data_IF_070615188279
#
_entry.id   IF_070615188279
#
_cell.length_a   1.000
_cell.length_b   1.000
_cell.length_c   1.000
_cell.angle_alpha   90.00
_cell.angle_beta   90.00
_cell.angle_gamma   90.00
#
_symmetry.space_group_name_H-M   'P 1'
#
loop_
_entity.id
_entity.type
_entity.pdbx_description
1 polymer ?
#
# COMPACT_ATOMS: atom_id res chain seq x y z
N UNK A 1 19.59 8.52 -6.46
CA UNK A 1 18.59 7.73 -5.34
C UNK A 1 19.44 6.83 -4.77
N UNK A 2 19.26 6.57 -3.48
CA UNK A 2 20.27 5.43 -2.40
C UNK A 2 19.75 3.78 -3.29
N UNK A 3 20.89 3.10 -3.73
CA UNK A 3 20.03 1.67 -3.79
C UNK A 3 18.90 0.92 -3.43
N UNK A 4 18.56 1.36 -1.62
CA UNK A 4 17.28 0.60 -1.44
C UNK A 4 16.48 1.96 -1.87
N UNK A 5 16.32 2.98 -1.69
CA UNK A 5 15.14 4.05 -2.55
C UNK A 5 14.74 3.40 -4.37
N UNK A 6 15.99 2.74 -4.43
CA UNK A 6 15.63 2.56 -6.05
C UNK A 6 14.53 1.17 -5.95
N UNK A 7 15.51 0.01 -5.16
CA UNK A 7 14.39 -1.38 -5.01
C UNK A 7 13.52 -1.18 -4.68
N UNK A 8 13.10 0.13 -3.61
CA UNK A 8 11.57 0.06 -2.98
C UNK A 8 10.28 0.85 -4.01
N UNK A 9 11.25 1.60 -4.77
CA UNK A 9 10.30 2.16 -6.05
C UNK A 9 9.66 1.10 -6.98
N UNK A 10 10.74 -0.18 -7.40
CA UNK A 10 10.63 -0.80 -8.28
C UNK A 10 9.86 -2.15 -7.55
N UNK A 11 9.98 -1.95 -6.53
CA UNK A 11 8.95 -3.11 -5.77
C UNK A 11 7.53 -2.51 -6.09
N UNK A 12 6.84 -1.07 -5.49
CA UNK A 12 6.03 -0.23 -5.38
C UNK A 12 5.41 -0.31 -6.82
N UNK A 13 6.21 0.09 -8.15
CA UNK A 13 5.75 -0.01 -9.44
C UNK A 13 5.23 -1.33 -9.96
N UNK A 14 6.04 -2.20 -9.69
CA UNK A 14 5.51 -3.66 -10.31
C UNK A 14 4.45 -4.08 -9.45
N UNK A 15 3.99 -4.13 -8.15
CA UNK A 15 3.20 -4.12 -7.06
C UNK A 15 1.67 -3.58 -7.71
N UNK A 16 1.81 -2.02 -8.56
CA UNK A 16 0.79 -1.31 -8.76
C UNK A 16 0.49 -1.52 -10.24
N UNK A 17 1.20 -1.95 -11.15
CA UNK A 17 1.46 -2.83 -12.32
C UNK A 17 0.47 -4.17 -12.41
N UNK A 18 0.55 -5.15 -11.62
CA UNK A 18 0.08 -6.39 -11.17
C UNK A 18 -1.48 -6.20 -11.22
N UNK A 19 -1.37 -4.90 -10.05
CA UNK A 19 -2.93 -4.34 -9.23
C UNK A 19 -3.94 -3.92 -10.78
N UNK A 20 -3.36 -3.54 -11.43
CA UNK A 20 -3.85 -2.80 -12.64
C UNK A 20 -4.33 -4.17 -13.78
N UNK A 21 -3.14 -5.01 -13.53
CA UNK A 21 -3.34 -6.21 -14.77
C UNK A 21 -4.79 -7.20 -13.88
N UNK A 22 -4.95 -7.66 -12.70
CA UNK A 22 -5.99 -8.28 -12.10
C UNK A 22 -6.88 -7.13 -12.72
N UNK A 23 -7.35 -6.14 -12.28
CA UNK A 23 -8.25 -5.34 -12.55
C UNK A 23 -9.25 -5.51 -14.10
N UNK A 24 -7.87 -5.50 -14.55
CA UNK A 24 -7.74 -6.07 -16.42
C UNK A 24 -8.50 -7.88 -16.76
N UNK A 25 -7.74 -8.32 -16.02
CA UNK A 25 -8.21 -9.61 -15.89
C UNK A 25 -9.42 -10.30 -15.49
N UNK A 26 -9.68 -9.77 -14.61
CA UNK A 26 -11.17 -10.02 -13.45
C UNK A 26 -12.42 -9.19 -13.85
N UNK A 27 -12.56 -8.03 -14.95
CA UNK A 27 -13.11 -7.23 -15.16
C UNK A 27 -14.05 -6.21 -14.14
N UNK A 28 -13.06 -6.95 -13.09
CA UNK A 28 -13.53 -5.80 -11.43
C UNK A 28 -12.40 -5.45 -10.91
N UNK A 29 -12.64 -4.40 -9.38
CA UNK A 29 -11.61 -4.32 -9.09
C UNK A 29 -11.06 -5.11 -7.77
N UNK A 30 -9.98 -5.16 -7.38
CA UNK A 30 -9.34 -5.99 -6.14
C UNK A 30 -10.09 -4.87 -4.91
N UNK A 31 -10.57 -5.73 -4.16
CA UNK A 31 -11.42 -5.37 -2.83
C UNK A 31 -11.31 -4.02 -2.27
N UNK A 32 -9.58 -3.86 -2.37
CA UNK A 32 -9.13 -3.14 -1.83
C UNK A 32 -8.30 -2.14 -2.19
N UNK A 33 -9.17 -1.55 -3.48
CA UNK A 33 -9.03 -0.60 -4.88
C UNK A 33 -10.76 -0.34 -4.78
N UNK A 34 -11.16 -1.06 -5.17
CA UNK A 34 -12.72 -0.65 -4.97
C UNK A 34 -13.55 -1.36 -4.09
N UNK A 35 -14.64 -0.79 -2.90
CA UNK A 35 -15.77 -1.76 -2.60
C UNK A 35 -16.06 -2.75 -2.87
N UNK A 36 -16.93 -3.52 -2.62
CA UNK A 36 -18.04 -4.84 -4.07
C UNK A 36 -18.43 -3.97 -4.90
N UNK A 37 -18.53 -4.58 -5.76
CA UNK A 37 -19.34 -4.23 -7.08
C UNK A 37 -21.01 -4.21 -7.14
N UNK A 38 -21.38 -2.80 -7.19
CA UNK A 38 -22.99 -2.85 -7.50
C UNK A 38 -23.01 -3.07 -8.98
N UNK A 39 -24.03 -4.44 -9.37
CA UNK A 39 -24.26 -5.33 -10.30
C UNK A 39 -24.59 -4.03 -11.52
N UNK A 40 -25.52 -2.61 -10.59
CA UNK A 40 -26.24 -2.32 -11.28
C UNK A 40 -25.86 -1.63 -12.12
N UNK A 41 -24.49 -1.06 -12.29
CA UNK A 41 -23.57 0.12 -12.72
C UNK A 41 -23.74 -0.38 -14.31
N UNK A 42 -24.00 0.53 -15.00
CA UNK A 42 -23.94 -0.10 -16.34
C UNK A 42 -22.82 0.45 -16.86
N UNK A 43 -21.88 -0.18 -17.79
CA UNK A 43 -20.84 0.08 -18.14
C UNK A 43 -19.27 -0.47 -17.10
N UNK A 44 -19.21 -0.83 -16.00
CA UNK A 44 -18.34 -0.70 -14.79
C UNK A 44 -17.22 -1.89 -15.46
N UNK A 45 -17.33 -2.92 -16.28
CA UNK A 45 -16.32 -3.39 -16.56
C UNK A 45 -15.34 -2.16 -17.03
N UNK A 46 -16.13 -1.41 -18.45
CA UNK A 46 -15.23 -0.45 -18.96
C UNK A 46 -14.23 0.48 -18.35
N UNK A 47 -14.83 0.74 -16.65
CA UNK A 47 -14.11 1.77 -15.80
C UNK A 47 -12.87 0.58 -15.06
N UNK A 48 -13.17 -0.25 -15.03
CA UNK A 48 -12.31 -1.11 -14.52
C UNK A 48 -10.91 -1.11 -15.55
N UNK A 49 -11.13 -1.20 -16.78
CA UNK A 49 -10.06 -1.79 -17.73
C UNK A 49 -9.50 -0.31 -17.94
N UNK A 50 -10.35 1.24 -17.85
CA UNK A 50 -9.51 2.16 -18.02
C UNK A 50 -8.66 2.54 -16.55
N UNK A 51 -9.59 2.41 -15.83
CA UNK A 51 -8.50 2.06 -14.35
C UNK A 51 -7.42 1.17 -14.60
N UNK A 52 -7.39 0.09 -14.55
CA UNK A 52 -6.76 -1.07 -14.91
C UNK A 52 -5.39 -0.84 -15.90
N UNK A 53 -5.83 -0.14 -16.61
CA UNK A 53 -4.72 0.30 -17.77
C UNK A 53 -4.10 1.64 -17.15
N UNK A 54 -4.76 2.77 -16.24
CA UNK A 54 -4.13 3.67 -15.74
C UNK A 54 -3.02 3.20 -14.48
N UNK A 55 -3.58 1.87 -13.53
CA UNK A 55 -2.81 1.61 -12.78
C UNK A 55 -0.84 0.98 -13.45
N UNK A 56 -1.49 0.37 -14.49
CA UNK A 56 0.00 -0.39 -15.28
C UNK A 56 0.58 0.70 -15.88
N UNK A 57 -0.08 1.84 -16.23
CA UNK A 57 0.85 2.42 -16.97
C UNK A 57 1.90 3.44 -15.81
N UNK A 58 0.81 3.98 -14.74
CA UNK A 58 1.56 4.25 -13.35
C UNK A 58 2.67 3.37 -12.91
N UNK A 59 2.60 2.41 -13.11
CA UNK A 59 2.90 1.40 -12.27
C UNK A 59 4.57 1.21 -13.03
N UNK A 60 4.68 1.15 -14.42
CA UNK A 60 5.40 1.39 -15.86
C UNK A 60 6.34 2.75 -15.85
N UNK A 61 5.84 3.90 -15.34
CA UNK A 61 6.13 4.83 -15.40
C UNK A 61 6.85 4.90 -13.73
N UNK A 62 6.98 4.65 -12.92
CA UNK A 62 7.75 4.41 -11.82
C UNK A 62 8.57 3.62 -12.04
N UNK A 63 8.18 2.19 -12.14
CA UNK A 63 9.44 1.12 -12.48
C UNK A 63 10.74 1.59 -13.53
N UNK A 64 10.18 2.26 -14.92
CA UNK A 64 11.26 2.69 -15.75
C UNK A 64 11.86 4.26 -15.66
N UNK A 65 11.68 4.71 -14.79
CA UNK A 65 11.57 6.01 -14.24
C UNK A 65 11.12 7.09 -15.70
N UNK A 66 10.47 6.81 -16.00
CA UNK A 66 9.59 7.64 -17.01
C UNK A 66 8.34 8.49 -16.15
N UNK A 67 8.58 10.00 -16.57
CA UNK A 67 7.25 11.06 -16.00
C UNK A 67 7.13 10.14 -14.72
N UNK A 68 8.20 9.77 -13.71
CA UNK A 68 7.77 9.06 -12.42
C UNK A 68 7.45 10.11 -11.43
N UNK A 69 7.71 11.67 -11.67
CA UNK A 69 6.58 12.88 -11.08
C UNK A 69 5.41 12.53 -10.99
N UNK A 70 4.74 12.98 -12.40
CA UNK A 70 3.53 12.39 -12.40
C UNK A 70 3.11 11.74 -12.56
N UNK A 71 3.38 10.33 -12.86
CA UNK A 71 2.78 9.19 -12.70
C UNK A 71 2.22 9.07 -10.91
N UNK A 72 3.30 9.58 -10.27
CA UNK A 72 3.33 9.31 -8.59
C UNK A 72 2.32 9.96 -8.04
N UNK A 73 2.16 11.33 -8.81
CA UNK A 73 1.49 12.23 -8.30
C UNK A 73 -0.27 12.01 -8.41
N UNK A 74 -0.48 12.07 -10.25
CA UNK A 74 -1.40 11.15 -10.49
C UNK A 74 -2.34 10.19 -9.89
N UNK A 75 -1.32 8.95 -9.80
CA UNK A 75 -1.44 7.82 -9.08
C UNK A 75 -2.24 7.85 -7.42
N UNK A 76 -1.52 8.54 -6.87
CA UNK A 76 -1.56 8.95 -5.39
C UNK A 76 -2.89 9.94 -5.22
N UNK A 77 -3.22 10.51 -5.67
CA UNK A 77 -4.14 11.72 -5.82
C UNK A 77 -5.64 10.94 -6.26
N UNK A 78 -5.27 10.04 -7.30
CA UNK A 78 -6.57 9.61 -7.83
C UNK A 78 -6.84 8.49 -6.77
N UNK A 79 -6.43 7.80 -6.11
CA UNK A 79 -6.54 6.46 -4.51
C UNK A 79 -6.89 7.45 -3.89
N UNK A 80 -6.25 8.29 -3.18
CA UNK A 80 -6.90 9.55 -1.96
C UNK A 80 -8.13 9.96 -2.20
N UNK A 81 -8.37 10.48 -3.51
CA UNK A 81 -9.89 10.79 -3.53
C UNK A 81 -11.11 9.32 -3.69
N UNK A 82 -10.54 8.43 -4.40
CA UNK A 82 -11.37 7.24 -4.16
C UNK A 82 -11.55 7.08 -2.96
N UNK A 83 -10.39 6.83 -1.53
CA UNK A 83 -10.16 7.09 -0.28
C UNK A 83 -11.65 7.69 0.48
N UNK A 84 -11.17 9.09 0.35
CA UNK A 84 -12.18 10.23 0.52
C UNK A 84 -13.27 10.62 -0.13
N UNK A 85 -13.64 10.35 -1.31
CA UNK A 85 -15.03 10.12 -1.73
C UNK A 85 -15.87 8.50 -2.10
N UNK A 86 -15.23 7.84 -2.08
CA UNK A 86 -15.91 6.39 -2.25
C UNK A 86 -15.83 5.28 -1.02
N UNK A 87 -14.63 5.05 -0.23
CA UNK A 87 -14.55 4.25 0.76
C UNK A 87 -14.96 4.80 2.31
N UNK A 88 -14.91 6.42 2.76
CA UNK A 88 -15.19 6.50 3.46
C UNK A 88 -16.76 6.49 3.95
N UNK A 89 -17.79 7.25 2.39
CA UNK A 89 -19.07 7.49 2.33
C UNK A 89 -19.57 5.66 1.74
N UNK A 90 -18.76 5.04 1.51
CA UNK A 90 -19.37 3.42 1.82
C UNK A 90 -19.35 2.95 2.92
N UNK A 91 -18.70 3.09 3.84
CA UNK A 91 -18.19 2.87 4.84
C UNK A 91 -19.63 3.10 6.56
N UNK A 92 -19.45 4.42 5.84
CA UNK A 92 -20.83 4.79 6.46
C UNK A 92 -22.24 5.11 6.30
N UNK A 93 -22.70 4.55 4.61
CA UNK A 93 -23.84 4.50 4.48
C UNK A 93 -24.16 2.79 4.12
N UNK A 94 -23.60 1.90 3.57
CA UNK A 94 -23.30 0.76 3.11
C UNK A 94 -23.40 -0.53 4.11
N UNK A 95 -21.97 0.06 4.58
CA UNK A 95 -21.40 -0.92 5.88
C UNK A 95 -22.40 -1.52 6.97
N UNK A 96 -22.54 -2.53 7.26
CA UNK A 96 -23.29 -2.24 8.49
C UNK A 96 -22.39 -2.24 9.79
N UNK A 97 -21.35 -2.90 9.13
CA UNK A 97 -20.18 -2.86 10.48
C UNK A 97 -19.08 -1.78 10.35
N UNK A 98 -19.99 -0.42 9.92
CA UNK A 98 -18.67 0.78 10.05
C UNK A 98 -17.80 0.87 11.68
N UNK A 99 -18.70 0.36 12.56
CA UNK A 99 -18.11 0.40 13.91
C UNK A 99 -16.62 -0.76 14.31
N UNK A 100 -16.63 -2.09 13.51
CA UNK A 100 -15.52 -2.58 13.59
C UNK A 100 -14.55 -2.15 12.63
N UNK A 101 -13.36 -2.30 13.81
CA UNK A 101 -12.10 -1.72 13.51
C UNK A 101 -11.95 -2.36 11.75
N UNK A 102 -11.73 -3.92 12.07
CA UNK A 102 -11.42 -4.71 10.49
C UNK A 102 -12.25 -4.33 9.42
N UNK A 103 -13.32 -3.82 9.35
CA UNK A 103 -14.21 -3.12 8.43
C UNK A 103 -13.83 -1.93 7.32
N UNK A 104 -12.19 -1.12 8.03
CA UNK A 104 -12.04 -0.29 7.66
C UNK A 104 -10.67 -0.80 7.03
N UNK A 105 -10.47 -1.80 7.34
CA UNK A 105 -8.74 -2.33 6.57
C UNK A 105 -8.44 -2.64 5.12
N UNK A 106 -9.39 -2.34 4.42
CA UNK A 106 -9.34 -2.27 2.95
C UNK A 106 -9.43 -0.90 2.67
N UNK A 107 -10.00 -0.01 3.14
CA UNK A 107 -9.86 1.61 2.93
C UNK A 107 -8.48 2.21 3.80
N UNK A 108 -8.03 1.41 4.46
CA UNK A 108 -6.60 1.58 4.94
C UNK A 108 -5.58 1.22 4.12
N UNK A 109 -5.42 0.00 2.89
CA UNK A 109 -4.63 -0.58 2.22
C UNK A 109 -4.29 0.82 1.02
N UNK A 110 -6.02 1.63 0.70
CA UNK A 110 -6.21 2.52 -0.44
C UNK A 110 -4.98 3.54 -0.15
N UNK A 111 -5.46 3.76 1.25
CA UNK A 111 -4.80 5.23 1.85
C UNK A 111 -3.47 5.00 1.84
N UNK A 112 -2.65 3.66 2.19
CA UNK A 112 -1.48 3.54 2.23
C UNK A 112 -0.98 3.41 1.05
N UNK A 113 -1.53 2.68 -0.30
CA UNK A 113 -1.20 3.04 -1.23
C UNK A 113 -0.86 4.52 -2.33
N UNK A 114 -1.89 5.12 -1.68
CA UNK A 114 -1.82 6.90 -1.96
C UNK A 114 -0.57 7.53 -1.30
N UNK A 115 -0.33 6.78 -0.26
CA UNK A 115 0.36 7.68 0.33
C UNK A 115 1.79 7.05 -0.37
N UNK A 116 1.89 5.69 -0.44
CA UNK A 116 3.37 5.29 -1.14
C UNK A 116 3.69 6.23 -2.54
N UNK A 117 2.37 6.65 -3.33
CA UNK A 117 2.38 7.37 -4.61
C UNK A 117 3.38 8.53 -3.71
N UNK A 118 2.39 9.41 -3.14
CA UNK A 118 3.20 10.65 -2.69
C UNK A 118 4.68 10.42 -2.09
N UNK A 119 4.74 9.71 -1.17
CA UNK A 119 6.50 9.51 -0.87
C UNK A 119 7.51 8.79 -1.78
N UNK A 120 6.85 8.37 -3.03
CA UNK A 120 8.16 8.56 -4.07
C UNK A 120 8.28 9.69 -4.76
N UNK A 121 6.49 9.93 -5.06
CA UNK A 121 6.87 11.77 -5.95
C UNK A 121 7.42 12.89 -5.04
N UNK A 122 7.74 12.65 -3.64
CA UNK A 122 8.71 13.58 -2.64
C UNK A 122 9.99 13.67 -3.31
N UNK A 123 10.30 12.53 -3.68
CA UNK A 123 11.72 11.87 -4.01
C UNK A 123 12.30 12.73 -5.45
N UNK A 124 11.00 12.93 -6.40
CA UNK A 124 11.25 13.94 -7.60
C UNK A 124 10.71 14.94 -7.84
N UNK A 125 9.77 15.75 -6.85
CA UNK A 125 9.35 16.93 -6.43
C UNK A 125 10.78 18.23 -6.30
N UNK A 126 10.69 18.68 -7.13
CA UNK A 126 11.41 19.91 -6.93
C UNK A 126 10.26 21.33 -6.65
N UNK A 127 10.46 22.18 -5.63
CA UNK A 127 9.84 22.92 -5.09
C UNK A 127 10.26 24.10 -5.78
N UNK A 128 9.12 24.47 -6.90
CA UNK A 128 9.04 25.90 -7.96
C UNK A 128 8.22 26.63 -6.85
N UNK A 129 8.83 28.45 -7.14
CA UNK A 129 7.69 29.07 -6.82
C UNK A 129 5.96 29.23 -7.12
N UNK A 130 5.06 28.35 -7.40
CA UNK A 130 4.31 28.74 -7.73
C UNK A 130 3.01 28.22 -6.62
N UNK A 131 1.83 28.56 -6.42
CA UNK A 131 0.92 28.26 -6.00
C UNK A 131 0.34 26.64 -5.87
N UNK A 132 0.62 26.24 -7.35
CA UNK A 132 0.05 25.03 -7.47
C UNK A 132 1.60 23.94 -6.26
N UNK A 133 2.18 24.56 -6.72
CA UNK A 133 3.28 23.34 -6.26
C UNK A 133 3.77 23.56 -4.93
N UNK A 134 3.24 24.60 -4.41
CA UNK A 134 3.33 24.81 -2.63
C UNK A 134 2.22 23.74 -2.28
N UNK A 135 0.72 23.78 -2.78
CA UNK A 135 -0.09 22.75 -2.31
C UNK A 135 0.41 21.39 -2.87
N UNK A 136 0.68 21.06 -3.68
CA UNK A 136 0.93 19.87 -4.11
C UNK A 136 2.16 19.45 -2.83
N UNK A 137 2.94 20.37 -2.74
CA UNK A 137 4.50 19.98 -1.89
C UNK A 137 3.71 19.74 -0.56
N UNK A 138 2.35 20.31 0.22
CA UNK A 138 1.82 20.19 1.49
C UNK A 138 1.37 18.38 0.94
N UNK A 139 0.73 18.23 0.20
CA UNK A 139 -0.17 16.63 -0.25
C UNK A 139 1.11 15.72 0.02
N UNK A 140 2.07 15.86 -1.09
CA UNK A 140 3.22 14.94 -0.96
C UNK A 140 3.53 14.91 0.22
N UNK A 141 4.25 15.48 0.83
CA UNK A 141 4.63 15.55 2.21
C UNK A 141 3.59 14.95 2.87
N UNK A 142 2.74 14.55 3.15
CA UNK A 142 2.38 13.63 3.80
C UNK A 142 2.05 12.07 3.38
N UNK A 143 2.15 12.14 2.11
CA UNK A 143 2.76 10.24 2.28
C UNK A 143 3.05 9.06 3.39
N UNK A 144 4.25 9.96 3.68
CA UNK A 144 5.12 8.92 4.82
C UNK A 144 3.81 8.73 6.13
N UNK A 145 3.19 10.01 6.41
CA UNK A 145 2.15 9.94 7.22
C UNK A 145 1.55 9.26 7.30
N UNK A 146 0.68 8.82 6.14
CA UNK A 146 -0.54 7.73 5.40
C UNK A 146 -0.34 6.82 5.65
N UNK A 147 1.06 6.44 4.56
CA UNK A 147 1.49 4.93 5.30
C UNK A 147 1.70 4.42 6.52
N UNK A 148 1.84 5.11 7.69
CA UNK A 148 2.11 5.14 9.03
C UNK A 148 1.06 4.77 9.59
N UNK A 149 -0.03 5.27 9.57
CA UNK A 149 -0.96 4.93 10.39
C UNK A 149 -1.82 3.86 9.58
N UNK A 150 -1.71 3.76 8.41
CA UNK A 150 -1.99 2.10 8.14
C UNK A 150 -1.38 1.19 9.10
N UNK A 151 0.19 1.24 8.47
CA UNK A 151 1.01 0.33 9.24
C UNK A 151 0.93 0.08 11.02
N UNK A 152 0.57 1.27 11.14
CA UNK A 152 -0.12 1.02 12.83
C UNK A 152 -0.97 0.45 12.80
N UNK A 153 -2.69 0.70 11.83
CA UNK A 153 -3.60 0.29 11.81
C UNK A 153 -3.16 -1.50 12.06
N UNK A 154 -2.83 -1.85 11.27
CA UNK A 154 -2.51 -3.02 10.26
C UNK A 154 -1.49 -4.06 12.20
N UNK A 155 -0.64 -2.84 12.90
CA UNK A 155 -0.28 -3.24 13.82
C UNK A 155 -1.24 -3.52 14.71
N UNK A 156 -2.39 -2.72 14.94
CA UNK A 156 -3.71 -3.35 16.58
C UNK A 156 -4.67 -4.59 15.46
N UNK A 157 -4.64 -4.96 14.20
CA UNK A 157 -5.38 -6.20 14.02
C UNK A 157 -4.50 -7.22 14.01
N UNK A 158 -3.16 -7.26 14.30
CA UNK A 158 -2.41 -8.20 14.72
C UNK A 158 -3.00 -8.43 15.76
N UNK A 159 -3.12 -7.60 16.77
CA UNK A 159 -3.57 -7.88 18.48
C UNK A 159 -5.02 -7.83 17.96
N UNK A 160 -5.69 -7.47 17.88
CA UNK A 160 -7.15 -7.80 17.72
C UNK A 160 -7.51 -8.86 17.44
N UNK A 161 -7.03 -9.50 16.32
CA UNK A 161 -7.53 -10.82 15.76
C UNK A 161 -6.58 -12.12 15.54
N UNK A 162 -5.62 -11.91 16.65
CA UNK A 162 -4.24 -13.04 16.82
C UNK A 162 -4.25 -13.95 16.15
N UNK A 163 -5.18 -14.52 16.91
CA UNK A 163 -5.86 -15.96 16.93
C UNK A 163 -6.23 -16.38 15.41
N UNK A 164 -7.05 -15.65 14.77
CA UNK A 164 -7.71 -15.92 13.50
C UNK A 164 -6.28 -15.58 12.42
N UNK A 165 -5.96 -14.72 12.58
CA UNK A 165 -4.53 -14.03 11.65
C UNK A 165 -3.65 -15.16 11.84
N UNK A 166 -3.22 -16.11 12.93
CA UNK A 166 -1.90 -17.25 13.47
C UNK A 166 -2.37 -17.99 12.27
N UNK A 167 -3.82 -18.24 11.79
CA UNK A 167 -3.98 -19.73 10.79
C UNK A 167 -3.11 -19.47 9.73
N UNK A 168 -3.09 -18.39 9.21
CA UNK A 168 -2.21 -17.46 7.65
C UNK A 168 -0.81 -18.13 8.00
N UNK A 169 -0.10 -17.71 9.21
CA UNK A 169 1.30 -18.35 9.02
C UNK A 169 1.35 -19.84 8.95
N UNK A 170 2.86 -19.58 8.17
CA UNK A 170 2.84 -21.14 7.20
C UNK A 170 2.76 -22.39 8.49
N UNK A 171 2.54 -23.40 8.35
CA UNK A 171 2.53 -24.49 9.59
C UNK A 171 3.94 -24.80 9.74
N UNK A 172 4.79 -24.67 8.95
CA UNK A 172 6.38 -24.95 9.34
C UNK A 172 7.69 -23.82 9.76
N UNK A 173 6.59 -22.84 10.59
CA UNK A 173 6.89 -21.88 11.32
C UNK A 173 6.27 -22.05 12.97
N UNK A 174 7.39 -21.97 13.43
CA UNK A 174 6.67 -22.57 15.18
C UNK A 174 6.03 -21.22 15.90
N UNK A 175 5.40 -21.31 16.18
CA UNK A 175 4.83 -19.96 17.49
C UNK A 175 4.12 -19.20 16.98
N UNK A 176 3.04 -19.10 16.13
CA UNK A 176 2.10 -18.56 15.51
C UNK A 176 1.93 -17.35 16.46
N UNK A 177 1.33 -17.74 17.20
CA UNK A 177 0.96 -16.34 17.86
C UNK A 177 1.86 -15.16 18.44
N UNK A 178 3.30 -16.01 19.14
CA UNK A 178 4.37 -14.78 18.80
C UNK A 178 4.72 -14.13 18.02
N UNK A 179 4.73 -14.97 16.48
CA UNK A 179 4.76 -13.83 15.29
C UNK A 179 3.78 -12.84 15.24
N UNK A 180 2.32 -13.38 15.46
CA UNK A 180 1.70 -12.47 15.31
C UNK A 180 1.78 -10.75 16.12
N UNK A 181 2.34 -11.65 17.54
CA UNK A 181 2.46 -10.24 18.47
C UNK A 181 3.79 -9.76 17.94
N UNK A 182 4.74 -10.25 18.06
CA UNK A 182 5.67 -9.67 17.27
C UNK A 182 5.72 -8.89 16.41
N UNK A 183 5.15 -9.09 15.13
CA UNK A 183 5.07 -8.35 13.58
C UNK A 183 4.06 -7.14 14.40
N UNK A 184 2.94 -7.50 14.69
CA UNK A 184 1.98 -6.48 15.36
C UNK A 184 3.26 -5.20 16.06
N UNK A 185 3.42 -5.81 16.65
CA UNK A 185 4.67 -4.34 17.95
C UNK A 185 5.41 -3.82 16.73
N UNK A 186 6.15 -4.40 16.07
CA UNK A 186 7.22 -3.82 14.77
C UNK A 186 6.14 -3.26 14.31
N UNK A 187 5.13 -3.09 13.48
CA UNK A 187 4.18 -2.69 12.72
C UNK A 187 4.19 -1.25 13.77
N UNK A 188 3.23 -1.46 14.91
CA UNK A 188 2.81 0.42 15.28
C UNK A 188 4.71 0.97 16.14
N UNK A 189 5.40 0.59 16.09
CA UNK A 189 6.53 0.94 16.63
C UNK A 189 7.42 1.95 15.34
N UNK A 190 7.18 0.76 14.31
CA UNK A 190 7.67 1.59 13.06
C UNK A 190 7.07 2.62 12.83
N UNK A 191 5.82 2.70 12.14
CA UNK A 191 4.51 3.67 12.23
C UNK A 191 4.92 4.62 12.71
N UNK A 192 4.77 4.60 14.54
CA UNK A 192 5.08 5.47 15.15
C UNK A 192 6.69 6.46 14.99
N UNK A 193 7.56 5.70 14.71
CA UNK A 193 9.01 6.29 14.78
C UNK A 193 9.02 6.78 13.48
N UNK A 194 8.42 6.62 12.00
CA UNK A 194 8.48 6.91 11.05
C UNK A 194 7.54 8.61 11.15
N UNK A 195 6.26 8.66 11.82
CA UNK A 195 5.45 10.16 12.78
C UNK A 195 6.46 10.87 13.27
N UNK A 196 7.01 10.11 14.42
CA UNK A 196 7.69 11.48 15.19
C UNK A 196 9.27 11.25 14.95
N UNK A 197 9.63 11.00 13.75
CA UNK A 197 11.18 11.16 12.74
C UNK A 197 12.12 10.37 13.71
N UNK A 198 11.81 9.46 14.63
CA UNK A 198 13.01 8.59 15.26
C UNK A 198 13.45 7.78 14.50
N UNK A 199 15.37 8.02 14.39
CA UNK A 199 15.93 6.80 13.08
C UNK A 199 15.02 6.07 12.10
N UNK A 200 14.55 6.99 11.46
CA UNK A 200 13.47 6.49 10.31
C UNK A 200 14.32 5.74 9.15
N UNK A 201 15.17 5.73 8.96
CA UNK A 201 16.26 5.08 7.97
C UNK A 201 16.76 3.75 8.37
N UNK A 202 16.87 3.76 9.63
CA UNK A 202 16.83 1.99 10.17
C UNK A 202 15.60 1.19 10.40
N UNK A 203 14.68 2.55 10.74
CA UNK A 203 13.56 1.79 11.74
C UNK A 203 13.02 1.24 10.09
N UNK A 204 12.74 2.33 9.12
CA UNK A 204 12.25 1.67 7.39
C UNK A 204 12.84 0.90 7.13
N UNK A 205 14.15 1.03 7.00
CA UNK A 205 14.56 -0.72 5.99
C UNK A 205 14.47 -1.95 7.06
N UNK A 206 14.24 -2.04 7.95
CA UNK A 206 13.72 -3.09 9.39
C UNK A 206 12.52 -3.23 8.64
N UNK A 207 11.33 -2.23 8.63
CA UNK A 207 10.13 -2.75 8.08
C UNK A 207 10.56 -2.92 6.88
N UNK A 208 10.71 -2.48 6.13
CA UNK A 208 10.84 -2.78 4.82
C UNK A 208 11.28 -4.46 4.56
N UNK A 209 12.71 -4.77 5.29
CA UNK A 209 12.65 -6.26 5.11
C UNK A 209 11.44 -6.82 5.51
N UNK A 210 11.22 -6.86 7.45
CA UNK A 210 10.42 -7.91 8.07
C UNK A 210 9.10 -7.86 6.69
N UNK A 211 8.33 -6.93 5.39
CA UNK A 211 6.99 -7.08 5.19
C UNK A 211 7.54 -8.55 3.53
N UNK A 212 9.22 -7.84 3.60
CA UNK A 212 9.14 -8.56 2.61
C UNK A 212 9.71 -10.03 2.64
N UNK A 213 10.34 -10.32 3.69
CA UNK A 213 10.24 -12.17 4.50
C UNK A 213 9.00 -12.76 4.27
N UNK A 214 7.59 -11.89 4.83
CA UNK A 214 6.48 -11.75 5.46
C UNK A 214 6.01 -12.27 3.19
N UNK A 215 6.34 -11.40 2.48
CA UNK A 215 5.91 -11.44 1.31
C UNK A 215 6.17 -12.50 0.67
N UNK A 216 8.17 -13.12 0.78
CA UNK A 216 8.33 -14.29 0.12
C UNK A 216 8.11 -15.89 1.36
N UNK A 217 7.86 -15.78 2.31
CA UNK A 217 7.61 -17.07 2.85
C UNK A 217 6.03 -17.51 3.57
N UNK A 218 5.14 -16.24 2.96
CA UNK A 218 3.63 -15.81 3.37
C UNK A 218 2.82 -16.39 2.15
N UNK A 219 2.95 -14.99 1.31
CA UNK A 219 2.17 -14.42 0.36
C UNK A 219 2.31 -15.14 -1.04
N UNK A 220 3.80 -15.81 -1.52
CA UNK A 220 4.51 -16.23 -2.65
C UNK A 220 3.63 -17.74 -2.27
N UNK A 221 4.17 -18.64 -0.80
CA UNK A 221 3.13 -19.66 -1.33
C UNK A 221 1.73 -20.03 -1.29
N UNK A 222 1.04 -18.84 -0.50
CA UNK A 222 -0.34 -19.23 -1.06
C UNK A 222 -1.34 -18.32 -2.18
N UNK A 223 -0.06 -17.46 -2.82
CA UNK A 223 -0.18 -17.28 -4.85
C UNK A 223 -0.06 -19.17 -5.20
N UNK A 224 0.57 -19.34 -4.43
CA UNK A 224 1.56 -20.73 -5.39
C UNK A 224 -0.06 -22.34 -5.01
N UNK A 225 -0.45 -22.23 -3.79
CA UNK A 225 -1.25 -23.16 -3.44
C UNK A 225 -2.67 -22.95 -2.81
N UNK A 226 -3.31 -21.30 -3.92
CA UNK A 226 -4.09 -21.39 -3.55
C UNK A 226 -5.26 -21.74 -4.44
N UNK A 227 -6.48 -22.09 -4.33
CA UNK A 227 -7.11 -22.80 -5.42
C UNK A 227 -7.95 -21.42 -6.31
N UNK A 228 -8.26 -22.43 -7.77
CA UNK A 228 -8.24 -21.04 -8.76
C UNK A 228 -9.63 -19.38 -8.00
N UNK A 229 -10.41 -20.13 -7.80
CA UNK A 229 -10.99 -19.25 -6.65
C UNK A 229 -10.93 -17.94 -6.03
N UNK A 230 -9.57 -17.97 -4.93
CA UNK A 230 -9.09 -17.23 -4.11
C UNK A 230 -7.95 -16.73 -4.76
N UNK A 231 -7.79 -17.20 -6.23
CA UNK A 231 -6.15 -17.01 -6.51
C UNK A 231 -5.96 -15.56 -6.84
N UNK A 232 -7.11 -14.42 -7.38
CA UNK A 232 -6.98 -12.78 -7.74
C UNK A 232 -6.93 -12.32 -6.28
N UNK A 233 -7.36 -12.77 -5.14
CA UNK A 233 -7.01 -12.02 -4.00
C UNK A 233 -5.86 -12.38 -3.54
N UNK A 234 -5.66 -13.57 -3.53
CA UNK A 234 -3.89 -13.56 -3.33
C UNK A 234 -3.35 -13.34 -3.95
N UNK A 235 -3.01 -12.74 -5.23
CA UNK A 235 -2.12 -12.22 -5.62
C UNK A 235 -2.06 -10.76 -5.37
N UNK A 236 -3.11 -10.31 -5.39
CA UNK A 236 -3.75 -8.87 -4.59
C UNK A 236 -2.53 -8.50 -3.22
N UNK A 237 -3.16 -9.57 -2.54
CA UNK A 237 -2.38 -9.59 -1.15
C UNK A 237 -1.03 -9.49 -1.33
N UNK A 238 -0.17 -10.45 -2.28
CA UNK A 238 1.24 -10.67 -2.17
C UNK A 238 1.48 -9.43 -2.59
N UNK A 239 0.74 -8.44 -3.77
CA UNK A 239 1.09 -7.01 -4.55
C UNK A 239 1.06 -5.49 -3.41
N UNK A 240 0.55 -6.00 -2.72
CA UNK A 240 0.35 -5.10 -1.24
C UNK A 240 1.53 -5.11 -0.26
N UNK A 241 1.63 -6.94 -0.24
CA UNK A 241 2.89 -6.54 0.96
C UNK A 241 4.48 -6.43 0.42
N UNK A 242 4.65 -6.39 -1.15
CA UNK A 242 5.71 -6.17 -2.22
C UNK A 242 5.42 -5.03 -1.95
N UNK A 243 4.58 -4.11 -2.34
CA UNK A 243 4.36 -2.44 -2.22
C UNK A 243 4.64 -1.78 -0.99
N UNK A 244 3.90 -1.97 -0.08
CA UNK A 244 4.52 -2.12 1.75
C UNK A 244 5.80 -1.99 1.87
N UNK A 245 6.98 -2.98 1.83
CA UNK A 245 8.29 -3.86 1.51
C UNK A 245 8.40 -2.22 0.98
N UNK A 246 8.23 -2.08 -0.58
CA UNK A 246 8.68 -1.18 -1.12
C UNK A 246 8.65 0.75 -0.75
N UNK A 247 7.78 0.76 -0.24
CA UNK A 247 7.23 1.93 0.83
C UNK A 247 8.19 2.41 1.58
N UNK A 248 8.22 1.31 2.22
CA UNK A 248 9.26 1.46 3.79
C UNK A 248 10.69 1.56 3.44
N UNK A 249 11.14 1.00 2.18
CA UNK A 249 12.47 1.00 1.51
C UNK A 249 12.50 2.69 0.72
N UNK A 250 11.58 3.18 -0.15
CA UNK A 250 11.73 4.31 -0.08
C UNK A 250 11.94 5.33 0.90
N UNK A 251 11.01 5.78 2.34
CA UNK A 251 11.27 6.29 3.39
C UNK A 251 12.60 6.23 3.67
N UNK A 252 12.84 4.93 3.67
CA UNK A 252 14.16 4.79 4.67
C UNK A 252 15.42 5.51 3.58
N UNK A 253 15.78 5.40 2.41
CA UNK A 253 16.80 6.05 1.44
C UNK A 253 16.33 7.28 1.50
N UNK A 254 15.17 7.93 1.68
CA UNK A 254 15.15 9.81 1.68
C UNK A 254 15.80 10.40 3.00
N UNK A 255 15.45 9.21 4.12
CA UNK A 255 15.91 9.71 5.55
C UNK A 255 17.24 10.71 5.66
N UNK A 256 18.41 9.86 4.29
CA UNK A 256 19.69 10.20 4.27
C UNK A 256 20.34 11.79 4.01
N UNK A 257 19.12 12.52 3.36
CA UNK A 257 19.32 14.23 2.95
C UNK A 257 19.13 15.14 3.98
N UNK A 258 19.83 15.01 5.55
CA UNK A 258 19.62 16.23 6.10
C UNK A 258 21.14 17.09 5.36
N UNK A 259 20.50 17.86 4.58
CA UNK A 259 21.22 19.00 3.65
C UNK A 259 21.99 19.98 4.89
N UNK A 260 22.83 19.79 4.79
CA UNK A 260 23.41 20.71 6.05
C UNK A 260 23.28 22.30 5.35
#
# INVERSE_FOLDING_TARGET
MGKLSTIGRIFFGIAIAVLGALTIYYDDFPYMLIPPKHSWIPGFAIVAYIFGAMLILAGACIVFEKMIKQASIILGTMLFLIFCFYFIPYQFIKSSEYIHFGAWENAAKELSLAGGAFVIASRYFVNKESLLNRFLSKIISTGAILFSITIISFGIDHFLFAKEAADYVPSWVPYHLFWMYFTGTALIGSGLAVIFKIKVRQIASLLGIMIFIWFAILHIPRVVFSPSADLGSEIASACLALAYSGIAFVIAGGATKKIV
#
